data_IF_025506459959
#
_entry.id   IF_025506459959
#
_cell.length_a   1.000
_cell.length_b   1.000
_cell.length_c   1.000
_cell.angle_alpha   90.00
_cell.angle_beta   90.00
_cell.angle_gamma   90.00
#
_symmetry.space_group_name_H-M   'P 1'
#
loop_
_entity.id
_entity.type
_entity.pdbx_description
1 polymer ?
#
# COMPACT_ATOMS: atom_id res chain seq x y z
N UNK A 1 29.48 -4.40 -17.40
CA UNK A 1 27.89 -4.39 -18.58
C UNK A 1 28.77 -4.20 -20.09
N UNK A 2 28.75 -4.76 -21.40
CA UNK A 2 29.28 -4.19 -22.19
C UNK A 2 27.58 -3.30 -22.77
N UNK A 3 28.35 -2.19 -23.56
CA UNK A 3 27.66 -1.76 -24.42
C UNK A 3 26.55 -1.81 -25.75
N UNK A 4 26.78 -3.08 -25.53
CA UNK A 4 26.11 -3.95 -26.99
C UNK A 4 24.47 -4.58 -26.23
N UNK A 5 24.72 -4.92 -24.71
CA UNK A 5 24.41 -5.83 -24.05
C UNK A 5 23.28 -5.31 -22.96
N UNK A 6 24.03 -3.52 -22.93
CA UNK A 6 22.86 -2.43 -22.45
C UNK A 6 22.26 -2.18 -23.40
N UNK A 7 22.51 -1.89 -24.32
CA UNK A 7 21.95 -1.49 -26.35
C UNK A 7 20.49 -2.69 -25.98
N UNK A 8 20.60 -4.06 -25.91
CA UNK A 8 19.60 -4.87 -25.48
C UNK A 8 18.43 -4.78 -24.73
N UNK A 9 18.89 -4.48 -23.12
CA UNK A 9 18.27 -4.13 -22.81
C UNK A 9 17.06 -3.03 -22.64
N UNK A 10 18.03 -2.26 -22.61
CA UNK A 10 17.12 -0.81 -23.15
C UNK A 10 16.24 -0.43 -24.17
N UNK A 11 16.27 -1.42 -25.23
CA UNK A 11 15.05 -1.97 -26.54
C UNK A 11 14.10 -2.47 -25.29
N UNK A 12 14.32 -3.99 -25.10
CA UNK A 12 13.23 -4.70 -24.33
C UNK A 12 12.66 -3.91 -23.18
N UNK A 13 13.13 -3.27 -22.19
CA UNK A 13 12.62 -1.84 -21.64
C UNK A 13 11.54 -0.98 -21.95
N UNK A 14 12.16 -0.48 -23.22
CA UNK A 14 11.62 0.50 -23.98
C UNK A 14 9.90 -0.34 -24.61
N UNK A 15 10.31 -1.32 -25.14
CA UNK A 15 8.91 -2.23 -25.82
C UNK A 15 8.15 -2.54 -24.26
N UNK A 16 8.53 -3.09 -23.27
CA UNK A 16 7.95 -3.08 -22.13
C UNK A 16 7.52 -2.32 -21.55
N UNK A 17 7.95 -1.18 -21.75
CA UNK A 17 7.35 0.34 -20.68
C UNK A 17 6.21 0.66 -21.81
N UNK A 18 6.43 0.68 -22.88
CA UNK A 18 5.70 1.97 -23.87
C UNK A 18 4.58 0.83 -24.13
N UNK A 19 4.30 -0.83 -24.07
CA UNK A 19 3.37 -1.80 -24.18
C UNK A 19 2.70 -1.44 -22.50
N UNK A 20 2.81 -1.57 -21.06
CA UNK A 20 2.19 -1.36 -19.91
C UNK A 20 1.69 0.44 -20.25
N UNK A 21 2.57 1.15 -20.58
CA UNK A 21 1.96 2.29 -20.12
C UNK A 21 0.90 2.83 -21.26
N UNK A 22 0.65 2.13 -22.16
CA UNK A 22 -0.21 2.29 -23.66
C UNK A 22 -1.46 1.98 -22.97
N UNK A 23 -0.97 0.77 -22.52
CA UNK A 23 -2.41 0.38 -22.31
C UNK A 23 -3.18 0.89 -20.80
N UNK A 24 -2.47 1.28 -19.73
CA UNK A 24 -2.63 2.10 -18.81
C UNK A 24 -3.31 3.59 -19.18
N UNK A 25 -2.34 4.01 -20.05
CA UNK A 25 -3.26 5.03 -20.94
C UNK A 25 -4.89 5.21 -21.54
N UNK A 26 -4.95 3.88 -21.82
CA UNK A 26 -6.25 3.80 -22.73
C UNK A 26 -7.44 3.76 -21.59
N UNK A 27 -6.74 2.97 -20.86
CA UNK A 27 -7.77 2.95 -19.61
C UNK A 27 -7.72 4.29 -18.44
N UNK A 28 -6.97 4.95 -18.56
CA UNK A 28 -6.66 6.01 -18.13
C UNK A 28 -7.50 7.40 -18.07
N UNK A 29 -8.01 7.27 -20.05
CA UNK A 29 -8.33 8.09 -20.94
C UNK A 29 -9.94 7.33 -20.70
N UNK A 30 -10.76 6.32 -20.93
CA UNK A 30 -11.47 5.90 -20.12
C UNK A 30 -12.52 5.97 -18.99
N UNK A 31 -11.05 6.16 -17.44
CA UNK A 31 -12.04 6.37 -16.25
C UNK A 31 -11.10 7.30 -15.85
N UNK A 32 -11.26 8.26 -15.09
CA UNK A 32 -9.65 9.18 -14.56
C UNK A 32 -9.35 8.34 -13.01
N UNK A 33 -10.54 7.39 -12.69
CA UNK A 33 -9.66 6.44 -11.45
C UNK A 33 -10.38 5.19 -11.57
N UNK A 34 -9.05 4.16 -11.52
CA UNK A 34 -9.56 2.60 -10.97
C UNK A 34 -8.45 2.51 -10.88
N UNK A 35 -8.36 0.91 -10.00
CA UNK A 35 -7.31 0.33 -8.90
C UNK A 35 -6.56 -0.10 -9.90
N UNK A 36 -6.90 -0.67 -11.62
CA UNK A 36 -6.23 -1.40 -12.10
C UNK A 36 -5.05 -0.23 -13.03
N UNK A 37 -5.51 1.40 -13.27
CA UNK A 37 -4.40 2.06 -13.45
C UNK A 37 -3.64 2.62 -12.45
N UNK A 38 -4.27 2.53 -11.54
CA UNK A 38 -3.09 2.36 -9.98
C UNK A 38 -2.22 1.47 -9.79
N UNK A 39 -2.41 0.14 -10.22
CA UNK A 39 -1.25 -1.17 -9.66
C UNK A 39 -0.84 -0.50 -11.02
N UNK A 40 -0.90 -0.50 -12.37
CA UNK A 40 -0.09 -0.09 -13.48
C UNK A 40 0.66 0.71 -12.83
N UNK A 41 0.68 1.78 -12.63
CA UNK A 41 1.43 3.07 -12.37
C UNK A 41 2.65 2.45 -11.20
N UNK A 42 2.09 2.08 -10.34
CA UNK A 42 2.71 1.13 -9.15
C UNK A 42 3.92 0.63 -9.74
N UNK A 43 3.15 -0.42 -10.32
CA UNK A 43 3.93 -1.57 -11.55
C UNK A 43 5.06 -0.87 -12.48
N UNK A 44 5.18 -0.01 -12.93
CA UNK A 44 6.19 0.68 -13.89
C UNK A 44 6.92 1.39 -12.82
N UNK A 45 6.76 1.80 -11.71
CA UNK A 45 7.23 2.62 -10.54
C UNK A 45 8.16 1.59 -9.98
N UNK A 46 7.53 0.27 -9.88
CA UNK A 46 8.27 -0.82 -9.07
C UNK A 46 9.36 -1.59 -9.80
N UNK A 47 8.91 -1.80 -11.28
CA UNK A 47 10.19 -3.00 -11.94
C UNK A 47 10.80 -2.21 -13.04
N UNK A 48 10.31 -1.15 -13.30
CA UNK A 48 11.13 -0.22 -14.62
C UNK A 48 11.62 0.86 -14.27
N UNK A 49 11.09 2.00 -13.54
CA UNK A 49 11.68 3.35 -13.30
C UNK A 49 12.87 3.31 -12.52
N UNK A 50 13.40 1.98 -12.33
CA UNK A 50 15.12 1.85 -11.72
C UNK A 50 15.64 1.84 -12.51
N UNK A 51 15.58 1.27 -13.81
CA UNK A 51 16.36 0.51 -14.69
C UNK A 51 16.73 2.52 -15.32
N UNK A 52 16.57 3.16 -15.61
CA UNK A 52 17.61 4.31 -15.78
C UNK A 52 18.02 4.93 -14.73
N UNK A 53 17.71 4.75 -13.68
CA UNK A 53 18.98 5.02 -12.60
C UNK A 53 19.94 4.22 -12.41
N UNK A 54 19.70 3.25 -13.08
CA UNK A 54 20.53 1.69 -12.43
C UNK A 54 21.97 1.84 -13.71
N UNK A 55 20.94 2.20 -15.00
CA UNK A 55 21.85 2.78 -15.89
C UNK A 55 23.44 3.60 -15.83
N UNK A 56 22.20 4.81 -15.22
CA UNK A 56 23.96 6.06 -14.72
C UNK A 56 24.50 5.58 -13.39
N UNK A 57 24.14 4.56 -12.53
CA UNK A 57 24.62 4.19 -11.68
C UNK A 57 26.03 3.08 -12.10
N UNK A 58 25.68 2.33 -13.05
CA UNK A 58 26.87 1.62 -13.90
C UNK A 58 27.54 2.00 -15.33
N UNK A 59 27.20 3.19 -15.37
CA UNK A 59 27.95 3.82 -16.20
C UNK A 59 28.78 5.09 -15.87
N UNK A 60 28.32 5.61 -15.00
CA UNK A 60 29.36 6.69 -14.24
C UNK A 60 29.98 6.17 -12.98
N UNK A 61 29.75 5.88 -12.61
CA UNK A 61 29.59 5.27 -10.78
C UNK A 61 30.46 3.35 -11.02
N UNK A 62 30.58 2.54 -12.36
CA UNK A 62 31.30 1.13 -12.43
C UNK A 62 30.33 0.75 -11.54
N UNK A 63 28.96 0.20 -11.04
CA UNK A 63 28.18 -0.29 -9.75
C UNK A 63 28.11 -1.64 -10.40
N UNK A 64 27.99 -2.81 -9.87
CA UNK A 64 28.24 -3.95 -10.49
C UNK A 64 26.63 -4.02 -9.79
N UNK A 65 26.04 -4.48 -11.02
CA UNK A 65 24.87 -5.34 -11.20
C UNK A 65 25.11 -6.26 -11.26
N UNK A 66 23.87 -7.21 -11.37
CA UNK A 66 23.39 -8.35 -12.08
C UNK A 66 23.97 -8.78 -13.29
N UNK A 67 24.20 -9.74 -13.97
CA UNK A 67 24.47 -10.33 -15.12
C UNK A 67 23.04 -9.73 -16.37
N UNK A 68 24.03 -9.31 -17.86
CA UNK A 68 22.68 -8.95 -18.41
C UNK A 68 21.80 -9.36 -18.72
N UNK A 69 22.10 -11.33 -18.88
CA UNK A 69 20.99 -12.08 -18.90
C UNK A 69 19.66 -12.24 -17.83
N UNK A 70 20.39 -12.45 -16.42
CA UNK A 70 19.35 -12.35 -15.57
C UNK A 70 18.63 -10.85 -15.52
N UNK A 71 19.01 -9.86 -15.49
CA UNK A 71 18.31 -8.43 -15.79
C UNK A 71 17.08 -8.55 -17.05
N UNK A 72 17.80 -9.46 -18.21
CA UNK A 72 16.85 -9.48 -18.94
C UNK A 72 15.60 -10.03 -18.46
N UNK A 73 15.67 -11.20 -18.41
CA UNK A 73 14.96 -12.02 -17.37
C UNK A 73 13.84 -11.93 -16.86
N UNK A 74 14.62 -11.17 -15.47
CA UNK A 74 13.54 -10.15 -14.45
C UNK A 74 12.71 -8.99 -15.77
N UNK A 75 13.04 -8.28 -16.57
CA UNK A 75 12.36 -7.55 -16.88
C UNK A 75 11.30 -8.71 -17.98
N UNK A 76 11.80 -9.44 -18.62
CA UNK A 76 10.92 -10.52 -19.30
C UNK A 76 9.78 -11.10 -18.61
N UNK A 77 10.12 -11.71 -17.22
CA UNK A 77 9.40 -12.06 -16.41
C UNK A 77 8.60 -11.03 -15.90
N UNK A 78 8.29 -9.59 -15.81
CA UNK A 78 8.06 -8.78 -15.35
C UNK A 78 6.78 -8.29 -16.37
N UNK A 79 7.49 -8.39 -17.26
CA UNK A 79 6.47 -8.03 -19.13
C UNK A 79 5.26 -9.05 -18.69
N UNK A 80 5.56 -10.14 -19.34
CA UNK A 80 4.69 -11.57 -19.03
C UNK A 80 3.82 -11.59 -17.80
N UNK A 81 4.04 -11.68 -16.59
CA UNK A 81 3.39 -11.01 -15.34
C UNK A 81 2.33 -10.32 -15.79
N UNK A 82 2.91 -8.91 -16.22
CA UNK A 82 1.85 -7.92 -16.61
C UNK A 82 0.79 -8.18 -17.58
N UNK A 83 1.31 -9.25 -19.01
CA UNK A 83 0.37 -9.48 -19.91
C UNK A 83 -0.67 -9.97 -19.38
N UNK A 84 -0.19 -11.66 -18.48
CA UNK A 84 -1.05 -12.37 -17.85
C UNK A 84 -2.33 -11.92 -17.01
N UNK A 85 -1.58 -10.63 -15.89
CA UNK A 85 -2.67 -10.14 -14.79
C UNK A 85 -3.71 -9.33 -15.99
N UNK A 86 -3.18 -8.54 -16.99
CA UNK A 86 -4.11 -7.56 -18.12
C UNK A 86 -4.92 -8.37 -18.39
N UNK A 87 -4.82 -9.53 -19.18
CA UNK A 87 -5.94 -10.44 -19.85
C UNK A 87 -6.52 -10.77 -18.65
N UNK A 88 -6.64 -11.67 -17.69
CA UNK A 88 -7.26 -12.20 -16.68
C UNK A 88 -8.24 -10.45 -15.66
N UNK A 89 -7.54 -9.48 -16.07
CA UNK A 89 -8.09 -8.29 -15.54
C UNK A 89 -9.54 -8.17 -16.91
N UNK A 90 -9.05 -8.59 -18.17
CA UNK A 90 -10.03 -7.86 -18.80
C UNK A 90 -10.99 -9.11 -19.16
N UNK A 91 -10.70 -10.44 -19.26
CA UNK A 91 -11.39 -11.43 -19.22
C UNK A 91 -12.53 -11.29 -18.50
N UNK A 92 -13.98 -11.43 -18.86
CA UNK A 92 -15.16 -11.19 -18.05
C UNK A 92 -15.59 -12.73 -17.74
N UNK A 93 -15.46 -12.88 -16.26
CA UNK A 93 -16.07 -13.90 -15.78
C UNK A 93 -17.16 -14.04 -15.19
N UNK A 94 -18.36 -13.22 -15.63
CA UNK A 94 -19.76 -12.98 -15.40
C UNK A 94 -19.79 -12.18 -16.98
N UNK A 95 -21.27 -12.93 -17.11
CA UNK A 95 -22.08 -12.75 -18.37
C UNK A 95 -22.88 -10.81 -17.78
N UNK A 96 -23.18 -10.18 -18.84
CA UNK A 96 -23.20 -8.84 -19.04
C UNK A 96 -24.94 -9.17 -18.42
N UNK A 97 -25.57 -10.26 -18.56
CA UNK A 97 -26.65 -10.23 -18.09
C UNK A 97 -27.39 -10.18 -17.00
N UNK A 98 -26.15 -10.47 -15.52
CA UNK A 98 -26.68 -10.54 -14.23
C UNK A 98 -26.48 -8.86 -13.60
N UNK A 99 -26.87 -7.91 -14.69
CA UNK A 99 -27.22 -6.63 -13.35
C UNK A 99 -28.98 -6.66 -13.00
N UNK A 100 -29.44 -7.80 -12.68
CA UNK A 100 -30.32 -7.69 -11.74
C UNK A 100 -30.01 -6.76 -10.96
N UNK A 101 -31.33 -5.88 -10.16
CA UNK A 101 -31.29 -5.16 -8.59
C UNK A 101 -30.88 -5.84 -7.59
N UNK A 102 -29.36 -6.12 -7.27
CA UNK A 102 -29.27 -7.01 -6.02
C UNK A 102 -29.87 -6.16 -5.43
N UNK A 103 -30.39 -7.01 -4.42
CA UNK A 103 -30.84 -6.43 -2.63
C UNK A 103 -29.49 -6.07 -2.03
N UNK A 104 -30.17 -5.15 -1.28
CA UNK A 104 -28.58 -4.19 -0.52
C UNK A 104 -28.32 -5.27 0.61
N UNK A 105 -27.36 -5.92 0.43
CA UNK A 105 -26.97 -6.59 1.40
C UNK A 105 -26.51 -6.39 2.86
N UNK A 106 -26.59 -4.72 3.00
CA UNK A 106 -26.78 -3.98 4.14
C UNK A 106 -26.79 -2.51 3.74
N UNK A 107 -27.27 -2.03 4.20
CA UNK A 107 -27.75 -0.53 4.33
C UNK A 107 -27.03 0.13 5.87
N UNK A 108 -26.59 1.59 4.97
CA UNK A 108 -26.14 2.30 6.56
C UNK A 108 -27.02 3.37 6.67
N UNK A 109 -27.44 3.61 8.03
CA UNK A 109 -27.97 4.90 8.73
C UNK A 109 -26.74 5.88 9.08
N UNK A 110 -27.10 7.33 9.30
CA UNK A 110 -26.27 8.33 9.76
C UNK A 110 -25.46 7.69 11.17
N UNK A 111 -26.33 7.11 12.09
CA UNK A 111 -25.55 7.17 13.12
C UNK A 111 -24.66 5.70 13.07
N UNK A 112 -24.63 5.12 12.72
CA UNK A 112 -24.26 3.63 11.93
C UNK A 112 -22.68 4.00 11.43
N UNK A 113 -22.83 5.27 10.54
CA UNK A 113 -21.47 5.61 9.84
C UNK A 113 -20.70 6.45 10.66
N UNK A 114 -21.51 7.21 11.77
CA UNK A 114 -20.83 7.87 13.11
C UNK A 114 -20.01 6.81 13.96
N UNK A 115 -20.78 5.96 14.37
CA UNK A 115 -20.46 4.97 15.56
C UNK A 115 -18.73 4.27 14.02
N UNK A 116 -19.30 4.03 13.32
CA UNK A 116 -18.28 3.20 12.44
C UNK A 116 -16.96 4.26 12.66
N UNK A 117 -16.59 5.45 11.95
CA UNK A 117 -15.25 6.07 12.39
C UNK A 117 -15.18 6.54 13.60
N UNK A 118 -15.59 6.64 14.65
CA UNK A 118 -15.63 6.31 15.93
C UNK A 118 -14.88 5.13 16.25
N UNK A 119 -15.35 4.15 15.83
CA UNK A 119 -14.46 2.72 16.66
C UNK A 119 -13.33 3.35 16.16
N UNK A 120 -13.29 3.13 14.43
CA UNK A 120 -11.99 2.94 14.16
C UNK A 120 -10.64 4.15 14.46
N UNK A 121 -11.83 5.05 14.64
CA UNK A 121 -10.61 6.39 15.27
C UNK A 121 -10.03 5.43 17.09
N UNK A 122 -10.81 4.86 17.79
CA UNK A 122 -10.69 4.94 19.08
C UNK A 122 -9.59 3.89 19.34
N UNK A 123 -9.66 2.93 18.52
CA UNK A 123 -8.72 1.26 17.74
C UNK A 123 -7.14 2.32 17.96
N UNK A 124 -7.22 3.36 16.72
CA UNK A 124 -6.19 3.65 16.64
C UNK A 124 -5.38 4.55 17.99
N UNK A 125 -6.21 5.30 18.56
CA UNK A 125 -5.64 6.35 19.32
C UNK A 125 -5.27 5.58 20.52
N UNK A 126 -6.24 4.62 21.06
CA UNK A 126 -5.85 3.73 22.38
C UNK A 126 -4.74 2.95 21.81
N UNK A 127 -4.59 2.45 21.02
CA UNK A 127 -3.02 1.37 20.63
C UNK A 127 -2.16 2.22 20.60
N UNK A 128 -1.88 3.74 20.15
CA UNK A 128 -1.41 4.11 20.03
C UNK A 128 -0.77 5.03 21.48
N UNK A 129 -1.83 4.93 22.60
CA UNK A 129 -1.77 5.38 23.82
C UNK A 129 -0.89 4.15 24.33
N UNK A 130 -1.65 2.92 24.30
CA UNK A 130 -1.00 2.03 25.10
C UNK A 130 0.14 1.23 24.85
N UNK A 131 0.75 1.26 23.38
CA UNK A 131 2.19 1.68 22.77
C UNK A 131 3.01 3.37 23.57
N UNK A 132 2.59 3.95 23.67
CA UNK A 132 3.53 5.20 24.60
C UNK A 132 3.25 4.88 25.55
N UNK A 133 2.55 4.37 26.59
CA UNK A 133 2.77 3.91 27.50
C UNK A 133 3.90 2.77 27.96
N UNK A 134 3.49 1.61 27.00
CA UNK A 134 5.06 0.98 27.46
C UNK A 134 6.52 1.21 27.04
N UNK A 135 6.52 2.13 26.03
CA UNK A 135 7.64 2.42 25.38
C UNK A 135 8.29 3.91 25.90
N UNK A 136 7.38 4.71 26.27
CA UNK A 136 7.19 5.99 25.83
C UNK A 136 7.75 6.26 24.14
N UNK A 137 8.46 8.07 24.34
CA UNK A 137 8.64 8.32 22.85
C UNK A 137 10.10 7.53 22.70
N UNK A 138 9.92 6.54 21.53
CA UNK A 138 11.31 6.43 21.36
C UNK A 138 12.29 6.90 19.87
N UNK A 139 11.62 8.01 19.28
CA UNK A 139 12.44 8.77 18.72
C UNK A 139 13.43 9.33 19.71
N UNK A 140 13.08 9.76 21.00
CA UNK A 140 14.34 10.55 21.54
C UNK A 140 15.55 9.24 22.57
N UNK A 141 14.75 8.07 22.16
CA UNK A 141 15.74 7.16 23.19
C UNK A 141 16.61 6.04 22.20
N UNK A 142 16.55 5.73 21.30
CA UNK A 142 16.91 4.76 19.82
C UNK A 142 18.28 5.58 19.03
N UNK A 143 18.82 4.95 19.04
CA UNK A 143 20.08 5.59 17.88
C UNK A 143 20.29 5.02 16.89
N UNK A 144 19.60 4.05 16.30
CA UNK A 144 19.71 3.21 14.96
C UNK A 144 18.07 2.31 14.38
N UNK A 145 17.73 2.64 13.85
CA UNK A 145 16.63 1.96 13.13
C UNK A 145 16.13 0.19 13.59
N UNK A 146 17.36 -0.36 13.71
CA UNK A 146 17.34 -1.77 13.98
C UNK A 146 16.85 -1.58 15.20
N UNK A 147 17.23 -1.14 15.82
CA UNK A 147 16.83 -1.08 17.32
C UNK A 147 15.23 -1.33 17.75
N UNK A 148 14.55 -0.36 16.85
CA UNK A 148 13.12 -0.76 16.43
C UNK A 148 12.45 -2.13 16.94
N UNK A 149 13.43 -2.96 16.13
CA UNK A 149 13.37 -4.41 16.38
C UNK A 149 13.59 -5.55 17.99
N UNK A 150 14.30 -4.49 18.48
CA UNK A 150 15.07 -4.96 19.39
C UNK A 150 14.03 -5.50 20.32
N UNK A 151 14.39 -6.65 21.24
CA UNK A 151 13.44 -7.03 22.48
C UNK A 151 12.90 -5.75 23.84
N UNK A 152 13.76 -4.90 23.35
CA UNK A 152 13.12 -3.75 24.10
C UNK A 152 11.97 -2.71 24.01
N UNK A 153 10.91 -2.97 23.19
CA UNK A 153 10.35 -2.36 22.52
C UNK A 153 9.31 -3.16 22.42
N UNK A 154 8.25 -3.50 23.12
CA UNK A 154 6.97 -3.97 23.58
C UNK A 154 5.83 -3.43 22.48
N UNK A 155 5.42 -4.56 22.12
CA UNK A 155 3.99 -3.89 21.38
C UNK A 155 3.73 -4.04 19.74
N UNK A 156 5.16 -4.31 18.98
CA UNK A 156 5.30 -3.71 17.57
C UNK A 156 4.07 -3.99 17.08
N UNK A 157 3.20 -5.46 17.23
CA UNK A 157 1.77 -5.34 16.47
C UNK A 157 1.10 -4.31 16.70
N UNK A 158 1.37 -2.95 17.61
CA UNK A 158 0.16 -2.42 17.35
C UNK A 158 0.36 -1.20 16.64
N UNK A 159 1.58 -1.10 16.23
CA UNK A 159 1.53 -0.13 14.58
C UNK A 159 1.17 -0.53 13.97
N UNK A 160 0.64 -1.87 13.62
CA UNK A 160 -0.26 -2.08 12.03
C UNK A 160 -2.00 -1.69 12.56
N UNK A 161 -2.11 -1.30 14.22
CA UNK A 161 -3.70 -0.90 14.06
C UNK A 161 -4.02 0.90 13.86
N UNK A 162 -2.79 1.94 13.96
CA UNK A 162 -2.13 2.89 13.82
C UNK A 162 -2.85 3.32 12.59
N UNK A 163 -2.42 2.34 11.26
CA UNK A 163 -3.16 2.42 10.42
C UNK A 163 -4.70 2.56 9.98
N UNK A 164 -5.71 2.66 11.34
CA UNK A 164 -6.99 2.61 11.49
C UNK A 164 -7.49 4.43 11.25
N UNK A 165 -6.73 5.00 11.67
CA UNK A 165 -6.85 6.50 11.65
C UNK A 165 -7.28 7.35 10.13
N UNK A 166 -6.29 6.65 9.34
CA UNK A 166 -6.37 6.84 7.76
C UNK A 166 -8.22 6.70 7.23
N UNK A 167 -8.56 5.28 7.47
CA UNK A 167 -10.12 5.31 6.83
C UNK A 167 -11.16 5.68 7.69
N UNK A 168 -11.02 5.92 9.44
CA UNK A 168 -11.46 6.80 9.79
C UNK A 168 -11.77 8.12 9.56
N UNK A 169 -10.72 8.92 9.37
CA UNK A 169 -10.59 10.11 8.66
C UNK A 169 -10.94 9.81 7.47
N UNK A 170 -11.04 9.55 6.24
CA UNK A 170 -11.39 8.97 4.87
C UNK A 170 -12.92 9.23 5.27
N UNK A 171 -13.96 8.18 6.01
CA UNK A 171 -15.52 8.28 6.21
C UNK A 171 -16.05 9.63 6.47
N UNK A 172 -14.99 10.55 7.71
CA UNK A 172 -15.22 11.88 7.54
C UNK A 172 -15.46 12.85 6.50
N UNK A 173 -14.54 12.58 5.60
CA UNK A 173 -14.01 13.26 4.33
C UNK A 173 -15.11 12.57 3.50
N UNK A 174 -15.67 11.56 2.87
CA UNK A 174 -16.22 10.81 1.85
C UNK A 174 -18.17 11.50 2.62
N UNK A 175 -18.43 11.73 3.60
CA UNK A 175 -19.33 12.16 4.61
C UNK A 175 -19.95 13.86 4.18
N UNK A 176 -18.70 14.39 3.88
CA UNK A 176 -18.65 15.92 3.68
C UNK A 176 -18.63 16.13 2.17
N UNK A 177 -17.45 15.99 1.78
CA UNK A 177 -17.18 15.96 0.21
C UNK A 177 -16.39 17.40 -0.15
N UNK A 178 -16.39 18.53 0.66
CA UNK A 178 -16.36 19.78 0.44
C UNK A 178 -14.42 19.94 0.54
N UNK A 179 -13.85 20.86 0.11
CA UNK A 179 -12.33 21.59 0.27
C UNK A 179 -11.88 21.54 1.44
N UNK A 180 -12.86 21.75 2.00
CA UNK A 180 -12.21 21.86 3.69
C UNK A 180 -12.24 20.65 4.31
N UNK A 181 -13.12 19.74 4.20
CA UNK A 181 -13.06 18.20 4.74
C UNK A 181 -12.01 17.73 3.71
N UNK A 182 -11.29 18.11 2.82
CA UNK A 182 -10.40 17.51 2.26
C UNK A 182 -8.81 18.09 2.87
N UNK A 183 -8.83 19.57 3.12
CA UNK A 183 -7.76 20.05 4.25
C UNK A 183 -7.22 19.78 5.17
N UNK A 184 -8.82 19.51 5.94
CA UNK A 184 -9.00 18.59 7.67
C UNK A 184 -8.66 17.34 7.41
N UNK A 185 -8.80 16.30 6.68
CA UNK A 185 -8.19 15.05 6.24
C UNK A 185 -6.43 15.43 6.41
N UNK A 186 -5.64 16.03 5.66
CA UNK A 186 -4.61 16.03 5.50
C UNK A 186 -4.49 16.63 6.74
N UNK A 187 -4.61 17.41 7.42
CA UNK A 187 -4.44 18.11 9.29
C UNK A 187 -4.22 17.19 9.78
N UNK A 188 -5.23 16.55 9.90
CA UNK A 188 -5.43 15.01 10.65
C UNK A 188 -4.70 14.23 10.94
N UNK A 189 -4.72 13.56 9.54
CA UNK A 189 -3.82 12.40 9.42
C UNK A 189 -2.07 12.64 9.48
N UNK A 190 -1.69 13.53 8.93
CA UNK A 190 -0.31 14.38 9.29
C UNK A 190 0.35 14.92 10.69
N UNK A 191 -1.02 15.18 11.19
CA UNK A 191 -0.87 15.69 13.05
C UNK A 191 -0.29 14.10 13.39
N UNK A 192 -1.51 13.39 13.10
CA UNK A 192 -1.49 11.74 13.75
C UNK A 192 -0.51 11.33 13.38
N UNK A 193 0.27 11.01 11.65
CA UNK A 193 1.18 11.00 11.35
C UNK A 193 2.60 11.50 11.93
N UNK A 194 2.49 12.62 12.46
CA UNK A 194 3.98 12.73 13.39
C UNK A 194 4.14 12.50 14.93
N UNK A 195 2.86 12.31 15.11
CA UNK A 195 2.56 12.05 16.42
C UNK A 195 3.05 10.49 16.39
N UNK A 196 2.74 9.73 15.74
CA UNK A 196 3.02 8.38 15.17
C UNK A 196 4.57 7.87 15.49
N UNK A 197 5.30 9.07 14.15
CA UNK A 197 6.49 9.19 13.98
C UNK A 197 7.35 9.40 15.37
N UNK A 198 7.00 10.51 16.28
CA UNK A 198 8.01 10.49 17.61
C UNK A 198 7.64 9.10 18.19
N UNK A 199 6.07 8.57 18.42
CA UNK A 199 6.02 7.19 19.17
C UNK A 199 7.27 6.09 18.62
N UNK A 200 7.01 6.03 17.99
CA UNK A 200 7.45 4.65 17.20
C UNK A 200 8.96 4.60 16.95
N UNK A 201 9.79 5.86 16.82
CA UNK A 201 10.97 6.21 16.42
C UNK A 201 11.68 6.74 14.94
N UNK A 202 10.67 6.84 13.95
CA UNK A 202 10.55 7.79 13.25
C UNK A 202 10.21 7.00 11.67
N UNK A 203 8.99 6.38 11.99
CA UNK A 203 8.26 5.36 10.92
C UNK A 203 7.52 6.52 10.10
N UNK A 204 8.05 6.98 8.91
CA UNK A 204 7.43 8.21 8.19
C UNK A 204 6.26 7.20 7.09
N UNK A 205 6.20 5.67 7.51
CA UNK A 205 5.01 5.84 6.21
C UNK A 205 3.57 5.96 6.61
N UNK A 206 2.91 6.23 8.23
CA UNK A 206 2.33 6.96 8.14
C UNK A 206 1.45 8.43 7.56
N UNK A 207 2.62 8.86 7.54
CA UNK A 207 2.83 10.97 6.89
C UNK A 207 2.41 10.19 5.26
N UNK A 208 3.41 9.81 4.61
CA UNK A 208 3.51 9.25 3.34
C UNK A 208 1.98 8.38 3.12
N UNK A 209 1.66 7.45 3.31
CA UNK A 209 0.47 6.99 3.24
C UNK A 209 -0.95 7.90 3.23
N UNK A 210 -0.79 9.23 4.37
CA UNK A 210 -1.57 10.00 4.41
C UNK A 210 -1.58 11.27 3.16
N UNK A 211 -0.53 11.28 2.92
CA UNK A 211 0.12 12.62 1.86
C UNK A 211 -0.51 11.87 0.35
N UNK A 212 -0.47 10.29 0.09
CA UNK A 212 -0.26 9.82 -1.22
C UNK A 212 -2.14 9.80 -1.48
N UNK A 213 -2.50 9.43 -0.46
CA UNK A 213 -4.49 9.72 -0.20
C UNK A 213 -4.89 10.61 -0.69
N UNK A 214 -4.37 11.70 -0.08
CA UNK A 214 -4.28 13.59 -0.34
C UNK A 214 -4.52 13.59 -1.55
N UNK A 215 -3.23 13.57 -2.32
CA UNK A 215 -2.77 13.48 -3.53
C UNK A 215 -3.96 13.21 -4.33
N UNK A 216 -4.32 11.37 -4.31
CA UNK A 216 -5.51 10.98 -5.03
C UNK A 216 -6.75 11.30 -5.01
N UNK A 217 -6.80 11.86 -3.86
CA UNK A 217 -8.79 12.30 -3.61
C UNK A 217 -8.51 13.95 -4.15
N UNK A 218 -7.52 14.53 -4.58
CA UNK A 218 -7.04 15.99 -4.89
C UNK A 218 -7.71 15.70 -6.91
N UNK A 219 -6.51 14.37 -7.04
CA UNK A 219 -7.32 14.47 -8.98
C UNK A 219 -8.56 13.96 -9.19
N UNK A 220 -8.97 13.17 -8.05
CA UNK A 220 -10.56 12.92 -8.81
C UNK A 220 -11.53 13.29 -8.65
N UNK A 221 -10.98 14.42 -7.42
CA UNK A 221 -12.56 15.77 -7.47
C UNK A 221 -11.47 16.62 -8.49
N UNK A 222 -10.55 16.66 -9.28
CA UNK A 222 -9.91 17.64 -10.36
C UNK A 222 -9.66 19.17 -9.67
N UNK A 223 -9.21 18.80 -8.01
CA UNK A 223 -8.58 20.20 -7.44
C UNK A 223 -7.08 20.34 -7.58
N UNK A 224 -7.02 18.82 -8.31
CA UNK A 224 -5.18 18.64 -8.28
C UNK A 224 -5.29 18.10 -9.40
N UNK A 225 -4.06 19.07 -10.36
CA UNK A 225 -3.82 18.34 -11.66
C UNK A 225 -2.42 17.92 -11.82
N UNK A 226 -2.61 16.91 -13.05
CA UNK A 226 -1.21 15.61 -12.82
C UNK A 226 0.20 16.48 -12.77
N UNK A 227 0.07 17.87 -13.42
CA UNK A 227 1.40 18.60 -13.26
C UNK A 227 1.89 18.48 -11.67
N UNK A 228 1.14 19.08 -11.31
CA UNK A 228 1.02 18.95 -9.40
C UNK A 228 1.43 17.89 -8.80
N UNK A 229 0.84 16.77 -9.23
CA UNK A 229 1.20 15.63 -8.77
C UNK A 229 2.88 15.14 -9.02
N UNK A 230 2.89 15.38 -10.69
CA UNK A 230 4.65 15.25 -10.80
C UNK A 230 5.03 16.13 -10.32
N UNK A 231 5.33 17.34 -9.99
CA UNK A 231 5.74 18.15 -8.94
C UNK A 231 6.27 17.55 -7.54
N UNK A 232 4.92 17.25 -7.22
CA UNK A 232 4.78 16.96 -5.44
C UNK A 232 5.79 15.73 -5.51
N UNK A 233 5.66 15.05 -5.88
CA UNK A 233 6.17 13.34 -6.50
C UNK A 233 8.16 14.27 -6.40
N UNK A 234 8.52 15.02 -7.93
CA UNK A 234 9.90 15.49 -7.74
C UNK A 234 10.29 16.26 -6.23
N UNK A 235 9.36 16.96 -5.56
CA UNK A 235 9.58 17.58 -4.35
C UNK A 235 9.64 17.06 -2.92
N UNK A 236 8.70 15.33 -3.25
CA UNK A 236 8.97 14.10 -2.36
C UNK A 236 10.37 13.66 -2.27
N UNK A 237 10.69 13.30 -3.71
CA UNK A 237 12.36 12.48 -3.67
C UNK A 237 13.03 13.20 -3.22
N UNK A 238 13.17 14.63 -3.27
CA UNK A 238 14.15 15.97 -3.18
C UNK A 238 14.25 15.90 -1.46
N UNK A 239 12.87 15.85 -1.11
CA UNK A 239 12.98 16.31 0.27
C UNK A 239 13.06 14.78 1.11
N UNK A 240 12.64 13.47 1.00
CA UNK A 240 12.71 12.34 1.66
C UNK A 240 14.58 11.78 1.55
N UNK A 241 15.61 12.65 0.41
CA UNK A 241 16.88 12.26 0.23
C UNK A 241 17.58 13.06 1.11
N UNK A 242 16.95 14.61 1.33
CA UNK A 242 17.43 15.43 2.22
C UNK A 242 17.22 14.84 3.64
N UNK A 243 16.24 14.41 4.07
CA UNK A 243 16.18 13.38 5.21
C UNK A 243 16.53 12.94 5.87
N UNK A 244 17.49 11.84 4.52
CA UNK A 244 18.31 10.80 4.51
C UNK A 244 19.46 11.16 4.94
N UNK A 245 20.02 12.20 4.31
CA UNK A 245 21.27 13.08 4.50
C UNK A 245 20.93 13.16 6.15
N UNK A 246 20.44 13.93 7.15
CA UNK A 246 20.53 14.83 7.73
C UNK A 246 20.05 13.42 9.00
N UNK A 247 19.19 12.26 8.55
CA UNK A 247 19.33 11.09 9.54
C UNK A 247 20.37 10.13 9.41
N UNK A 248 21.08 10.00 8.40
CA UNK A 248 22.51 9.27 8.31
C UNK A 248 24.01 9.97 8.53
N UNK A 249 23.70 11.54 8.61
CA UNK A 249 24.48 11.81 9.20
C UNK A 249 25.96 12.16 7.86
N UNK A 250 25.15 11.95 6.65
CA UNK A 250 26.10 11.99 5.85
C UNK A 250 26.38 12.92 4.94
N UNK A 251 27.62 13.29 5.07
CA UNK A 251 28.60 15.01 4.68
C UNK A 251 28.65 14.80 3.12
N UNK A 252 27.77 14.70 2.74
CA UNK A 252 28.17 14.06 0.71
C UNK A 252 28.58 15.32 0.17
N UNK A 253 29.15 15.39 -0.73
CA UNK A 253 29.29 16.50 -2.16
C UNK A 253 29.42 16.14 -2.92
N UNK A 254 29.19 16.60 -4.23
CA UNK A 254 29.75 16.71 -5.31
C UNK A 254 28.77 14.85 -6.30
N UNK A 255 29.99 14.22 -6.34
CA UNK A 255 29.41 13.38 -7.17
C UNK A 255 29.25 12.32 -6.51
N UNK A 256 29.38 12.02 -5.12
CA UNK A 256 29.09 10.59 -3.94
C UNK A 256 27.54 11.02 -3.44
N UNK A 257 27.28 12.59 -3.65
CA UNK A 257 25.71 12.81 -2.91
C UNK A 257 24.73 12.26 -3.89
N UNK A 258 25.39 12.97 -5.49
CA UNK A 258 24.01 12.15 -6.48
C UNK A 258 24.44 10.51 -6.68
N UNK A 259 25.75 10.08 -6.39
CA UNK A 259 25.36 8.43 -6.33
C UNK A 259 24.92 7.56 -5.33
N UNK A 260 24.49 8.48 -4.31
CA UNK A 260 23.89 8.38 -3.17
C UNK A 260 22.26 8.68 -3.29
N UNK A 261 22.26 9.64 -4.00
CA UNK A 261 20.73 10.25 -4.51
C UNK A 261 20.24 9.05 -5.48
N UNK A 262 21.41 8.74 -6.36
CA UNK A 262 20.59 7.78 -7.65
C UNK A 262 20.02 6.32 -6.26
N UNK A 263 20.75 5.67 -5.65
CA UNK A 263 21.19 4.63 -5.26
C UNK A 263 19.97 4.22 -4.35
N UNK A 264 19.78 5.71 -3.42
CA UNK A 264 18.66 5.83 -2.55
C UNK A 264 17.23 5.53 -3.22
N UNK A 265 17.16 6.59 -4.25
CA UNK A 265 16.23 6.82 -5.36
C UNK A 265 15.60 5.29 -5.77
N UNK A 266 16.32 4.65 -6.34
CA UNK A 266 16.45 3.59 -7.35
C UNK A 266 15.22 2.37 -5.92
N UNK A 267 16.39 2.28 -4.76
CA UNK A 267 15.91 1.15 -3.88
C UNK A 267 14.40 1.19 -3.49
N UNK A 268 14.71 2.66 -3.26
CA UNK A 268 13.30 3.87 -2.21
C UNK A 268 12.07 3.40 -3.25
N UNK A 269 12.28 3.67 -4.66
CA UNK A 269 10.74 3.67 -5.46
C UNK A 269 10.33 2.32 -6.51
N UNK A 270 11.99 2.06 -6.96
CA UNK A 270 11.84 1.15 -7.67
C UNK A 270 12.93 -0.34 -7.33
N UNK A 271 12.96 -1.17 -6.60
CA UNK A 271 13.45 -2.50 -5.94
C UNK A 271 13.44 -3.28 -7.14
N UNK A 272 13.56 -3.49 -8.67
CA UNK A 272 13.37 -3.61 -9.89
C UNK A 272 14.57 -5.18 -9.31
N UNK A 273 15.73 -4.26 -9.15
CA UNK A 273 17.31 -5.18 -9.16
C UNK A 273 16.96 -6.50 -8.41
N UNK A 274 16.02 -6.12 -7.37
CA UNK A 274 15.90 -7.72 -6.18
C UNK A 274 15.50 -8.79 -6.91
N UNK A 275 14.84 -8.72 -7.94
CA UNK A 275 14.00 -10.20 -8.57
C UNK A 275 14.74 -10.31 -9.76
N UNK A 276 16.17 -9.31 -10.06
CA UNK A 276 17.39 -10.00 -11.11
C UNK A 276 18.28 -10.37 -9.69
N UNK A 277 18.74 -10.34 -8.49
CA UNK A 277 19.45 -10.98 -7.62
C UNK A 277 19.11 -12.20 -7.08
N UNK A 278 17.31 -12.36 -6.98
CA UNK A 278 16.88 -13.47 -6.60
C UNK A 278 16.97 -14.70 -7.53
N UNK A 279 16.92 -13.98 -8.93
CA UNK A 279 16.80 -14.95 -9.63
C UNK A 279 18.31 -15.36 -10.42
N UNK A 280 19.60 -14.23 -9.83
CA UNK A 280 21.01 -15.12 -10.43
C UNK A 280 21.14 -15.93 -9.09
N UNK A 281 20.31 -16.03 -7.54
CA UNK A 281 20.64 -17.35 -6.96
C UNK A 281 19.58 -18.08 -6.98
N UNK A 282 18.74 -18.52 -7.70
CA UNK A 282 17.67 -19.03 -7.91
C UNK A 282 18.19 -20.74 -7.42
N UNK A 283 19.36 -21.37 -7.62
CA UNK A 283 19.73 -22.50 -6.90
C UNK A 283 19.93 -22.15 -5.65
N UNK A 284 20.02 -21.51 -4.83
CA UNK A 284 19.91 -21.42 -3.34
C UNK A 284 18.17 -21.50 -2.89
N UNK A 285 17.46 -21.38 -3.71
CA UNK A 285 16.29 -21.03 -2.91
C UNK A 285 15.52 -22.46 -2.52
N UNK A 286 14.89 -22.78 -1.49
CA UNK A 286 14.29 -23.67 -0.54
C UNK A 286 13.20 -22.94 -1.33
N UNK A 287 12.18 -23.55 -1.82
CA UNK A 287 10.02 -23.40 -2.64
C UNK A 287 9.76 -23.17 -0.81
N UNK A 288 9.29 -22.50 -0.53
CA UNK A 288 8.83 -22.35 0.58
C UNK A 288 7.15 -22.24 0.43
N UNK A 289 6.33 -22.77 -0.41
CA UNK A 289 5.44 -22.94 -0.51
C UNK A 289 4.21 -21.71 -0.16
N UNK A 290 3.13 -21.79 0.13
CA UNK A 290 2.31 -21.20 1.12
C UNK A 290 2.68 -20.76 2.08
N UNK A 291 3.89 -21.03 3.00
CA UNK A 291 4.03 -20.57 4.44
C UNK A 291 4.45 -19.73 4.82
N UNK A 292 5.24 -18.69 3.86
CA UNK A 292 5.57 -17.21 4.24
C UNK A 292 4.11 -16.19 4.36
N UNK A 293 2.91 -16.67 3.52
CA UNK A 293 1.38 -16.22 3.77
C UNK A 293 1.11 -16.32 5.32
N UNK A 294 1.29 -17.27 5.73
CA UNK A 294 0.52 -18.02 6.77
C UNK A 294 1.32 -17.62 7.89
N UNK A 295 2.58 -17.54 7.69
CA UNK A 295 3.71 -17.05 8.44
C UNK A 295 3.79 -15.60 8.55
N UNK A 296 3.40 -14.67 7.88
CA UNK A 296 3.30 -13.22 7.94
C UNK A 296 2.43 -12.90 8.77
N UNK A 297 0.73 -13.89 9.10
CA UNK A 297 0.17 -13.66 9.79
C UNK A 297 0.95 -14.28 11.78
N UNK A 298 1.64 -14.90 12.00
CA UNK A 298 2.27 -14.86 13.32
C UNK A 298 2.40 -13.74 14.02
N UNK A 299 2.82 -12.42 13.47
CA UNK A 299 2.96 -11.05 13.27
C UNK A 299 1.80 -10.73 14.09
N UNK A 300 0.39 -10.96 14.18
CA UNK A 300 -0.62 -10.60 14.90
C UNK A 300 -1.02 -11.44 15.72
N UNK A 301 -0.39 -12.71 16.39
CA UNK A 301 -0.44 -13.30 17.48
C UNK A 301 0.04 -13.08 18.90
N UNK A 302 -0.23 -12.15 19.67
CA UNK A 302 0.28 -12.16 20.76
C UNK A 302 1.14 -13.19 21.11
N UNK A 303 2.44 -12.44 21.91
CA UNK A 303 3.31 -13.94 22.92
C UNK A 303 2.66 -13.96 24.22
N UNK A 304 1.98 -13.82 24.67
CA UNK A 304 1.01 -14.52 25.51
C UNK A 304 0.33 -15.69 25.14
N UNK A 305 -0.40 -15.60 24.15
CA UNK A 305 -1.19 -16.94 23.06
C UNK A 305 -0.30 -17.69 22.39
N UNK A 306 0.63 -17.14 22.19
CA UNK A 306 1.46 -18.39 21.65
C UNK A 306 3.04 -18.19 22.30
N UNK A 307 3.36 -18.20 23.45
CA UNK A 307 5.17 -17.83 24.12
C UNK A 307 6.03 -18.63 23.06
N UNK A 308 5.81 -20.05 22.58
CA UNK A 308 6.91 -20.33 22.16
C UNK A 308 6.94 -19.51 20.02
N UNK A 309 6.06 -18.56 20.11
CA UNK A 309 6.45 -18.08 18.83
C UNK A 309 7.68 -17.51 18.42
N UNK A 310 8.20 -17.87 17.05
CA UNK A 310 9.27 -17.20 16.70
C UNK A 310 9.58 -15.80 16.62
N UNK A 311 10.58 -15.17 17.43
CA UNK A 311 10.82 -13.82 17.61
C UNK A 311 10.65 -13.29 16.36
N UNK A 312 11.28 -13.94 15.28
CA UNK A 312 11.83 -13.52 14.05
C UNK A 312 10.77 -14.57 12.66
N UNK A 313 9.97 -13.70 11.89
CA UNK A 313 8.92 -14.23 11.05
C UNK A 313 9.85 -14.57 10.04
N UNK A 314 10.20 -15.60 9.31
CA UNK A 314 10.46 -15.49 8.04
C UNK A 314 9.70 -15.60 6.94
N UNK A 315 8.83 -14.71 6.95
CA UNK A 315 8.13 -14.50 5.65
C UNK A 315 9.40 -14.25 4.03
N UNK A 316 8.78 -13.65 3.25
CA UNK A 316 9.56 -13.74 1.53
C UNK A 316 10.33 -12.71 1.97
N UNK A 317 10.61 -11.43 2.54
CA UNK A 317 11.58 -10.94 2.73
C UNK A 317 12.43 -10.79 3.54
N UNK A 318 12.52 -11.23 4.70
CA UNK A 318 13.55 -11.95 5.64
C UNK A 318 14.35 -13.08 4.97
N UNK A 319 13.41 -14.24 4.69
CA UNK A 319 14.09 -15.20 3.29
C UNK A 319 14.66 -14.99 2.52
N UNK A 320 14.39 -13.84 1.86
CA UNK A 320 15.60 -13.65 0.88
C UNK A 320 16.37 -12.54 1.30
N UNK A 321 16.79 -11.83 2.41
CA UNK A 321 17.40 -10.80 2.69
C UNK A 321 18.47 -12.04 3.23
N UNK A 322 18.10 -12.70 4.14
CA UNK A 322 18.99 -13.83 5.28
C UNK A 322 19.69 -15.11 4.39
N UNK A 323 18.39 -15.88 3.77
CA UNK A 323 19.19 -17.27 2.87
C UNK A 323 19.28 -16.87 1.95
N UNK A 324 18.73 -16.20 0.65
CA UNK A 324 19.80 -15.86 -0.29
C UNK A 324 20.47 -14.90 -0.47
N UNK A 325 20.67 -13.61 0.25
CA UNK A 325 21.22 -12.51 -0.21
C UNK A 325 22.84 -12.83 0.95
N UNK A 326 22.26 -13.84 2.12
CA UNK A 326 23.55 -13.95 3.15
C UNK A 326 23.58 -12.55 4.01
N UNK A 327 22.56 -11.61 4.33
CA UNK A 327 22.34 -10.38 4.81
C UNK A 327 21.90 -10.38 6.16
N UNK A 328 22.44 -10.61 7.48
CA UNK A 328 22.14 -10.45 8.88
C UNK A 328 22.14 -9.09 9.26
N UNK A 329 21.95 -7.85 8.68
CA UNK A 329 22.10 -6.46 8.99
C UNK A 329 21.05 -6.20 9.65
N UNK A 330 19.54 -6.54 10.16
CA UNK A 330 18.43 -6.82 10.67
C UNK A 330 17.61 -5.91 9.81
N UNK A 331 18.06 -5.40 8.56
CA UNK A 331 17.43 -4.55 7.54
C UNK A 331 16.89 -5.97 6.66
N UNK A 332 15.31 -6.08 6.65
CA UNK A 332 14.53 -6.39 5.35
C UNK A 332 14.46 -5.77 3.90
N UNK A 333 15.15 -7.07 3.32
CA UNK A 333 15.09 -5.88 1.73
C UNK A 333 13.59 -7.15 1.30
N UNK A 334 12.68 -6.53 0.62
CA UNK A 334 12.10 -6.79 -0.22
C UNK A 334 12.16 -7.42 -1.82
N UNK A 335 11.80 -9.02 -1.77
CA UNK A 335 11.89 -9.14 -2.81
C UNK A 335 10.60 -9.40 -4.07
N UNK A 336 10.05 -7.73 -3.83
CA UNK A 336 8.91 -7.41 -4.81
C UNK A 336 7.46 -8.25 -5.04
N UNK A 337 6.60 -7.95 -5.51
CA UNK A 337 5.54 -8.94 -5.91
C UNK A 337 5.95 -10.20 -6.39
N UNK A 338 6.71 -10.09 -7.73
CA UNK A 338 6.96 -11.20 -8.38
C UNK A 338 8.01 -11.85 -7.72
N UNK A 339 9.61 -11.49 -7.07
CA UNK A 339 10.03 -12.28 -6.60
C UNK A 339 9.52 -12.80 -5.30
N UNK A 340 8.22 -12.90 -4.69
CA UNK A 340 7.50 -13.22 -3.88
C UNK A 340 7.31 -14.46 -4.02
N UNK A 341 6.42 -14.47 -5.33
CA UNK A 341 6.04 -15.46 -5.82
C UNK A 341 7.50 -16.14 -6.17
N UNK A 342 8.23 -16.12 -6.61
CA UNK A 342 9.65 -17.01 -7.09
C UNK A 342 9.71 -17.91 -5.76
N UNK A 343 10.07 -16.87 -4.47
CA UNK A 343 10.38 -17.86 -3.23
C UNK A 343 9.11 -19.09 -2.69
N UNK A 344 8.07 -18.51 -2.83
CA UNK A 344 7.03 -19.35 -2.84
C UNK A 344 7.00 -20.61 -3.67
N UNK A 345 7.21 -20.98 -4.95
CA UNK A 345 7.05 -21.90 -6.11
C UNK A 345 7.53 -21.85 -7.37
N UNK A 346 9.03 -20.56 -7.33
CA UNK A 346 9.62 -20.47 -8.68
C UNK A 346 9.10 -19.48 -9.84
N UNK A 347 9.70 -20.05 -11.07
CA UNK A 347 8.97 -19.59 -11.93
C UNK A 347 7.55 -20.01 -12.68
N UNK A 348 6.93 -21.00 -11.92
CA UNK A 348 5.80 -21.54 -11.87
C UNK A 348 4.47 -21.05 -11.19
N UNK A 349 4.97 -20.11 -10.06
CA UNK A 349 4.45 -19.32 -9.17
C UNK A 349 3.58 -17.89 -9.82
N UNK A 350 4.56 -17.41 -10.64
CA UNK A 350 4.83 -16.14 -11.53
C UNK A 350 2.66 -16.23 -12.32
N UNK A 351 2.73 -16.99 -13.03
CA UNK A 351 1.53 -17.15 -13.88
C UNK A 351 0.23 -17.36 -12.99
N UNK A 352 0.14 -18.11 -11.74
CA UNK A 352 -1.45 -18.21 -10.87
C UNK A 352 -0.88 -16.77 -10.65
N UNK A 353 -0.12 -16.39 -9.98
CA UNK A 353 0.28 -15.20 -9.09
C UNK A 353 -0.49 -13.75 -9.96
N UNK A 354 0.14 -13.83 -11.06
CA UNK A 354 -0.66 -12.82 -12.04
C UNK A 354 -2.44 -12.94 -12.32
N UNK A 355 -2.78 -14.01 -12.38
CA UNK A 355 -3.74 -14.67 -12.16
C UNK A 355 -4.87 -14.03 -10.90
N UNK A 356 -4.13 -14.28 -10.08
CA UNK A 356 -4.68 -14.15 -8.60
C UNK A 356 -4.62 -12.42 -8.87
N UNK A 357 -3.77 -11.94 -8.97
CA UNK A 357 -3.34 -10.53 -8.97
C UNK A 357 -4.71 -9.67 -9.67
N UNK A 358 -4.80 -10.43 -10.65
CA UNK A 358 -5.64 -9.46 -11.80
C UNK A 358 -7.51 -9.58 -11.41
N UNK A 359 -7.65 -10.91 -10.71
CA UNK A 359 -8.58 -10.62 -9.98
C UNK A 359 -8.97 -10.13 -8.38
N UNK A 360 -8.04 -10.28 -7.69
CA UNK A 360 -7.89 -8.87 -6.99
C UNK A 360 -8.22 -7.49 -7.02
N UNK A 361 -7.22 -6.99 -8.10
CA UNK A 361 -7.41 -5.79 -8.61
C UNK A 361 -8.83 -5.42 -9.08
N UNK A 362 -9.38 -6.43 -10.07
CA UNK A 362 -10.91 -6.61 -10.61
C UNK A 362 -11.85 -6.38 -9.51
N UNK A 363 -11.62 -7.48 -8.47
CA UNK A 363 -12.74 -7.30 -7.02
C UNK A 363 -12.28 -6.35 -6.55
N UNK A 364 -11.74 -5.08 -6.33
CA UNK A 364 -11.93 -3.97 -5.39
C UNK A 364 -12.11 -2.54 -6.63
N UNK A 365 -11.82 -3.08 -8.05
CA UNK A 365 -12.69 -2.21 -8.93
C UNK A 365 -14.29 -2.35 -8.83
N UNK A 366 -14.62 -3.50 -8.63
CA UNK A 366 -16.09 -3.87 -8.64
C UNK A 366 -16.54 -3.09 -7.27
N UNK A 367 -15.76 -3.60 -5.96
CA UNK A 367 -16.12 -2.74 -4.72
C UNK A 367 -16.25 -1.01 -4.88
N UNK A 368 -15.56 -0.62 -5.85
CA UNK A 368 -15.20 1.16 -6.10
C UNK A 368 -16.82 1.39 -6.85
N UNK A 369 -17.13 0.77 -7.95
CA UNK A 369 -17.91 1.14 -9.11
C UNK A 369 -19.20 0.40 -8.14
N UNK A 370 -19.46 0.11 -7.28
CA UNK A 370 -20.47 -0.49 -6.40
C UNK A 370 -21.09 0.85 -5.28
N UNK A 371 -19.57 1.55 -5.30
CA UNK A 371 -19.51 2.68 -3.75
C UNK A 371 -19.89 4.19 -4.63
N UNK A 372 -19.74 4.21 -6.66
CA UNK A 372 -20.18 4.67 -6.90
C UNK A 372 -22.04 4.84 -7.43
N UNK A 373 -22.64 4.16 -7.97
CA UNK A 373 -23.36 3.61 -7.90
C UNK A 373 -24.46 3.42 -6.47
N UNK A 374 -24.23 3.57 -5.75
CA UNK A 374 -24.76 3.46 -4.36
C UNK A 374 -25.32 5.01 -4.34
N UNK A 375 -26.87 5.09 -3.82
CA UNK A 375 -27.63 6.22 -4.09
C UNK A 375 -27.64 6.80 -2.29
N UNK A 376 -27.35 5.53 -1.57
CA UNK A 376 -27.25 5.69 0.18
C UNK A 376 -26.10 6.68 0.21
N UNK A 377 -25.55 8.10 0.95
CA UNK A 377 -24.39 8.55 0.46
C UNK A 377 -23.44 7.79 1.82
N UNK A 378 -24.39 7.37 2.85
CA UNK A 378 -23.41 6.71 4.37
C UNK A 378 -23.10 5.24 4.00
N UNK A 379 -23.66 4.64 2.84
CA UNK A 379 -23.11 3.37 2.50
C UNK A 379 -22.31 3.64 1.85
N UNK A 380 -22.21 4.88 0.95
CA UNK A 380 -21.15 4.89 -0.50
C UNK A 380 -19.64 5.36 0.40
N UNK A 381 -20.15 6.25 1.76
CA UNK A 381 -19.27 6.79 2.45
C UNK A 381 -17.98 5.22 3.40
N UNK A 382 -19.01 4.60 3.30
CA UNK A 382 -18.04 3.27 3.92
C UNK A 382 -17.38 2.52 2.78
N UNK A 383 -17.91 2.01 1.87
CA UNK A 383 -17.73 1.24 0.99
C UNK A 383 -16.26 2.47 0.16
N UNK A 384 -16.28 3.98 -0.05
CA UNK A 384 -15.25 4.40 -0.52
C UNK A 384 -13.68 4.01 0.38
N UNK A 385 -14.53 4.63 1.61
CA UNK A 385 -13.14 5.00 2.76
C UNK A 385 -12.48 3.13 3.22
N UNK A 386 -13.36 1.90 2.51
CA UNK A 386 -12.86 0.64 2.23
C UNK A 386 -11.79 1.06 1.75
N UNK A 387 -11.81 1.13 0.51
CA UNK A 387 -11.70 1.30 -0.80
C UNK A 387 -10.58 2.03 -1.26
N UNK A 388 -10.53 3.17 -0.25
CA UNK A 388 -8.93 4.06 -0.23
C UNK A 388 -8.44 3.86 0.70
N UNK A 389 -8.90 3.17 2.10
CA UNK A 389 -7.92 2.81 3.11
C UNK A 389 -7.33 1.65 2.48
N UNK A 390 -7.35 0.48 1.37
CA UNK A 390 -6.74 -0.23 0.92
C UNK A 390 -5.84 -0.26 -0.35
N UNK A 391 -5.80 1.05 -0.86
CA UNK A 391 -4.55 1.86 -1.21
C UNK A 391 -3.28 1.27 -0.78
N UNK A 392 -3.03 1.89 0.20
CA UNK A 392 -1.63 1.47 0.90
C UNK A 392 -1.63 -0.47 0.20
N UNK A 393 -2.34 -1.23 1.03
CA UNK A 393 -2.42 -2.28 0.44
C UNK A 393 -1.75 -2.86 -0.79
N UNK A 394 -2.29 -2.08 -1.57
CA UNK A 394 -1.55 -2.12 -3.34
C UNK A 394 -0.20 -1.67 -3.52
N UNK A 395 -0.22 -0.65 -2.59
CA UNK A 395 1.36 -0.14 -2.54
C UNK A 395 2.30 -1.57 -1.67
N UNK A 396 1.62 -2.18 -1.00
CA UNK A 396 2.82 -3.53 -0.13
C UNK A 396 2.24 -4.32 -0.96
N UNK A 397 1.54 -4.69 -2.03
CA UNK A 397 1.39 -5.69 -3.17
C UNK A 397 2.75 -6.19 -4.42
N UNK A 398 2.51 -4.63 -4.90
CA UNK A 398 3.47 -4.32 -5.65
C UNK A 398 4.49 -4.56 -5.11
N UNK A 399 5.29 -3.87 -4.09
CA UNK A 399 6.70 -3.37 -3.72
C UNK A 399 7.22 -4.45 -2.26
N UNK A 400 6.09 -4.99 -1.73
CA UNK A 400 6.88 -5.62 -0.70
C UNK A 400 6.23 -7.31 -1.26
N UNK A 401 5.36 -7.88 -1.55
CA UNK A 401 4.76 -9.09 -2.18
C UNK A 401 3.82 -9.43 -1.89
N UNK A 402 3.40 -11.05 -2.55
CA UNK A 402 1.94 -11.20 -2.01
C UNK A 402 1.54 -11.99 -0.92
N UNK A 403 1.93 -12.30 -0.08
CA UNK A 403 2.35 -12.68 1.28
C UNK A 403 2.06 -11.55 2.33
N UNK A 404 3.13 -10.54 2.14
CA UNK A 404 2.47 -9.44 3.02
C UNK A 404 0.97 -8.77 2.81
N UNK A 405 0.77 -8.82 1.45
CA UNK A 405 -0.15 -7.98 1.02
C UNK A 405 -1.92 -8.66 2.15
N UNK A 406 -1.58 -10.39 1.50
CA UNK A 406 -2.70 -10.71 1.86
C UNK A 406 -3.02 -10.89 3.31
N UNK A 407 -1.74 -11.09 4.13
CA UNK A 407 -1.65 -10.83 5.25
C UNK A 407 -2.31 -9.01 6.05
N UNK A 408 -1.98 -7.70 5.68
CA UNK A 408 -2.20 -6.80 5.95
C UNK A 408 -3.79 -6.66 5.49
N UNK A 409 -4.14 -7.34 4.22
CA UNK A 409 -5.34 -6.87 3.34
C UNK A 409 -6.67 -7.34 4.65
N UNK A 410 -6.44 -9.09 5.09
CA UNK A 410 -7.22 -9.71 5.50
C UNK A 410 -7.17 -9.35 6.87
N UNK A 411 -6.09 -8.60 7.37
CA UNK A 411 -6.05 -7.92 8.88
C UNK A 411 -6.93 -6.73 8.43
N UNK A 412 -6.55 -5.84 7.93
CA UNK A 412 -7.32 -4.52 7.38
C UNK A 412 -9.52 -4.51 7.18
N UNK A 413 -9.73 -5.75 6.94
CA UNK A 413 -10.83 -6.23 6.32
C UNK A 413 -11.37 -7.05 8.07
N UNK A 414 -10.93 -8.00 8.22
CA UNK A 414 -10.98 -8.02 9.82
C UNK A 414 -11.60 -7.03 10.72
N UNK A 415 -10.61 -6.32 11.27
CA UNK A 415 -10.65 -5.46 11.84
C UNK A 415 -11.69 -3.95 11.22
N UNK A 416 -11.91 -3.62 9.95
CA UNK A 416 -12.97 -3.28 9.29
C UNK A 416 -13.85 -3.47 9.37
N UNK A 417 -14.04 -4.59 9.44
CA UNK A 417 -15.74 -5.66 9.16
C UNK A 417 -16.17 -5.62 11.13
N UNK A 418 -14.86 -5.58 11.80
CA UNK A 418 -15.85 -5.98 13.24
C UNK A 418 -15.85 -4.86 13.54
N UNK A 419 -15.37 -3.69 13.00
CA UNK A 419 -16.32 -2.33 13.16
C UNK A 419 -17.49 -1.94 12.98
N UNK A 420 -17.86 -2.33 11.69
CA UNK A 420 -19.23 -2.53 11.41
C UNK A 420 -20.15 -3.33 12.07
N UNK A 421 -19.99 -4.38 12.20
CA UNK A 421 -20.39 -4.90 12.81
C UNK A 421 -21.23 -4.34 14.11
N UNK A 422 -19.97 -4.04 15.07
CA UNK A 422 -20.16 -3.49 16.30
C UNK A 422 -21.05 -2.56 16.37
N UNK A 423 -20.59 -1.48 15.04
CA UNK A 423 -21.28 -0.26 14.88
C UNK A 423 -22.54 -0.31 14.92
N UNK A 424 -23.25 -1.60 14.20
CA UNK A 424 -24.72 -2.40 13.63
C UNK A 424 -25.25 -2.07 15.20
N UNK A 425 -24.40 -3.63 15.69
CA UNK A 425 -24.99 -3.79 17.23
C UNK A 425 -25.22 -2.69 18.39
N UNK A 426 -24.40 -1.74 18.00
CA UNK A 426 -24.45 -0.56 19.45
C UNK A 426 -25.53 0.31 18.67
N UNK A 427 -26.11 0.16 17.23
CA UNK A 427 -26.88 1.08 17.51
C UNK A 427 -28.02 0.37 17.52
N UNK A 428 -28.34 -1.04 16.94
CA UNK A 428 -29.64 -1.83 17.67
C UNK A 428 -29.40 -1.17 19.06
N UNK A 429 -28.95 -1.67 19.47
CA UNK A 429 -28.35 -1.62 21.39
C UNK A 429 -29.42 -0.21 21.44
N UNK A 430 -28.79 1.35 21.07
CA UNK A 430 -29.66 2.42 21.17
C UNK A 430 -30.75 2.55 20.69
N UNK A 431 -30.81 2.26 19.95
CA UNK A 431 -32.34 2.17 18.86
C UNK A 431 -33.35 1.33 20.22
N UNK A 432 -32.99 0.21 20.79
CA UNK A 432 -33.76 -0.52 22.14
C UNK A 432 -33.63 0.19 23.08
N UNK A 433 -32.65 1.06 23.86
CA UNK A 433 -32.65 2.18 24.73
C UNK A 433 -33.11 3.06 24.62
N UNK A 434 -34.09 3.26 23.26
CA UNK A 434 -35.10 4.66 22.96
C UNK A 434 -33.78 5.92 22.92
N UNK A 435 -32.82 5.72 22.84
CA UNK A 435 -31.94 6.95 22.42
C UNK A 435 -31.63 7.36 21.36
N UNK A 436 -32.31 6.59 20.53
CA UNK A 436 -31.93 7.29 18.74
C UNK A 436 -33.51 7.88 18.29
N UNK A 437 -33.51 9.06 18.56
CA UNK A 437 -34.16 10.40 18.18
C UNK A 437 -34.52 9.83 16.79
N UNK A 438 -35.14 9.41 15.76
CA UNK A 438 -35.96 10.17 14.44
C UNK A 438 -35.92 11.45 14.48
N UNK A 439 -35.13 12.20 13.78
CA UNK A 439 -35.11 13.63 13.15
C UNK A 439 -36.89 13.28 12.39
N UNK A 440 -38.18 14.38 12.64
CA UNK A 440 -39.17 14.22 12.19
C UNK A 440 -38.56 15.02 10.60
N UNK A 441 -39.11 14.16 9.61
CA UNK A 441 -39.40 15.04 8.70
C UNK A 441 -39.85 16.50 8.77
N UNK A 442 -38.93 17.63 9.15
CA UNK A 442 -39.84 18.98 8.90
C UNK A 442 -40.51 19.10 7.33
N UNK A 443 -41.89 19.05 7.55
CA UNK A 443 -43.23 18.55 6.41
C UNK A 443 -42.23 20.42 5.66
N UNK A 444 -42.06 19.94 4.01
CA UNK A 444 -42.41 21.11 3.42
C UNK A 444 -43.33 21.98 3.45
N UNK A 445 -43.26 22.85 4.12
CA UNK A 445 -43.95 24.33 3.90
C UNK A 445 -44.19 24.39 2.57
N UNK A 446 -44.92 23.96 2.24
CA UNK A 446 -45.91 24.39 1.22
C UNK A 446 -46.24 25.63 1.03
N UNK A 447 -45.11 26.22 0.21
CA UNK A 447 -45.07 27.90 -0.05
C UNK A 447 -46.75 27.99 -1.10
N UNK A 448 -47.15 28.14 -0.62
CA UNK A 448 -49.21 28.41 -0.82
C UNK A 448 -49.48 29.94 -0.71
N UNK A 449 -49.00 30.60 -1.94
CA UNK A 449 -49.62 31.85 -2.61
C UNK A 449 -49.76 32.56 -1.53
N UNK A 450 -49.07 33.72 -1.61
CA UNK A 450 -49.70 35.29 -1.89
C UNK A 450 -48.34 36.06 -3.02
#
# INVERSE_FOLDING_TARGET
MSQLQFSGLLVVWLLSTLFIATLTWFEFRRVRFNFNVFFSLLFLLTFYFGFPLTSILVFRFDVAVAPPEILLQALLSATCFYAVYYVTYKTRLRSATASAPRRPIFTMNRVETHLTWVMLMTIALVSVGIFFMHNGFLLFKLQSYSQIFSAEVSGVALKRFFYFFIPAMLVVFFLRQDSKAWLFFLVSTVAFGILTYMIVGGTRANIIIAFAIFLFIGIIRGWISLWMLAAAGVFGIVGMFWLALKRYGLNVAGDEAFYTFLYLTRDTFSPWENLALLLQNYDKIDFQGLAPIARDFYVFIPTWLWPDRPGVVLNTANYFTWEVLNNHSGLAISPTLIGSLVVMGGAWFILPGAIAVGLIIKWFDWLYTLGNEETNRYKAAILHSFCFGAIFNMIVLAREGLDSFVSRVVFFMVVFGVCLVLAKLLYWLFDSAGLVHRREHQGSTTLSQV
#
